data_IF_748915996977
#
_entry.id   IF_748915996977
#
_cell.length_a   1.000
_cell.length_b   1.000
_cell.length_c   1.000
_cell.angle_alpha   90.00
_cell.angle_beta   90.00
_cell.angle_gamma   90.00
#
_symmetry.space_group_name_H-M   'P 1'
#
loop_
_entity.id
_entity.type
_entity.pdbx_description
1 polymer ?
#
# COMPACT_ATOMS: atom_id res chain seq x y z
N UNK A 1 -10.69 -14.69 17.12
CA UNK A 1 -11.54 -13.76 16.33
C UNK A 1 -11.28 -12.31 16.72
N UNK A 2 -10.15 -11.66 16.35
CA UNK A 2 -9.75 -10.20 16.78
C UNK A 2 -10.24 -9.61 16.04
N UNK A 3 -11.42 -8.67 16.74
CA UNK A 3 -11.94 -7.82 16.20
C UNK A 3 -10.93 -6.67 15.78
N UNK A 4 -11.39 -6.14 14.16
CA UNK A 4 -10.03 -5.11 14.09
C UNK A 4 -11.04 -3.60 14.91
N UNK A 5 -9.66 -3.24 16.48
CA UNK A 5 -10.61 -1.98 16.75
C UNK A 5 -11.14 -0.98 16.18
N UNK A 6 -12.07 -0.37 16.30
CA UNK A 6 -13.03 0.77 15.06
C UNK A 6 -11.98 1.19 14.58
N UNK A 7 -10.75 1.82 14.72
CA UNK A 7 -9.89 2.69 13.81
C UNK A 7 -9.73 1.94 13.16
N UNK A 8 -9.10 1.03 12.91
CA UNK A 8 -8.40 -0.06 12.02
C UNK A 8 -9.88 -0.47 10.79
N UNK A 9 -10.82 -0.60 11.26
CA UNK A 9 -12.24 -0.39 10.43
C UNK A 9 -12.04 0.62 9.37
N UNK A 10 -12.22 1.87 9.96
CA UNK A 10 -12.27 2.63 9.61
C UNK A 10 -11.91 3.45 8.63
N UNK A 11 -9.91 2.89 8.80
CA UNK A 11 -8.78 3.23 8.36
C UNK A 11 -9.12 1.95 6.96
N UNK A 12 -9.23 0.89 6.80
CA UNK A 12 -9.35 -0.23 5.57
C UNK A 12 -10.18 0.65 4.99
N UNK A 13 -11.86 1.16 5.69
CA UNK A 13 -12.62 1.61 4.48
C UNK A 13 -12.53 2.70 3.98
N UNK A 14 -11.71 3.26 4.54
CA UNK A 14 -10.82 4.85 3.68
C UNK A 14 -10.05 4.11 2.56
N UNK A 15 -8.73 3.73 2.85
CA UNK A 15 -8.30 3.01 2.18
C UNK A 15 -8.37 2.36 0.81
N UNK A 16 -9.64 0.96 0.87
CA UNK A 16 -10.76 0.67 -0.07
C UNK A 16 -11.42 1.70 -0.70
N UNK A 17 -11.59 2.81 -0.05
CA UNK A 17 -12.40 4.09 -1.28
C UNK A 17 -11.25 4.55 -2.14
N UNK A 18 -10.05 4.56 -1.78
CA UNK A 18 -9.32 5.68 -2.27
C UNK A 18 -8.65 4.18 -3.80
N UNK A 19 -8.74 3.26 -2.94
CA UNK A 19 -8.29 2.28 -3.78
C UNK A 19 -8.89 2.50 -5.14
N UNK A 20 -10.34 2.08 -4.69
CA UNK A 20 -11.37 2.49 -5.96
C UNK A 20 -11.56 3.60 -6.77
N UNK A 21 -11.32 3.92 -6.29
CA UNK A 21 -11.39 5.64 -6.78
C UNK A 21 -9.98 5.60 -7.50
N UNK A 22 -8.84 5.37 -7.27
CA UNK A 22 -7.42 5.78 -7.93
C UNK A 22 -6.50 5.15 -8.36
N UNK A 23 -7.25 3.67 -8.49
CA UNK A 23 -6.30 2.79 -9.06
C UNK A 23 -5.16 2.27 -7.86
N UNK A 24 -3.82 3.02 -8.10
CA UNK A 24 -2.67 2.65 -7.44
C UNK A 24 -2.74 4.16 -5.94
N UNK A 25 -2.28 3.45 -4.96
CA UNK A 25 -1.97 4.38 -3.32
C UNK A 25 -0.77 4.19 -3.31
N UNK A 26 -0.25 5.16 -3.12
CA UNK A 26 0.81 5.12 -2.30
C UNK A 26 0.79 5.99 -0.69
N UNK A 27 0.77 5.13 0.13
CA UNK A 27 0.93 5.56 1.73
C UNK A 27 2.54 5.64 2.37
N UNK A 28 2.81 7.21 2.19
CA UNK A 28 3.73 7.60 3.43
C UNK A 28 3.42 7.39 4.70
N UNK A 29 3.84 6.43 5.57
CA UNK A 29 3.56 6.14 6.80
C UNK A 29 5.23 6.82 7.61
N UNK A 30 4.86 7.88 7.56
CA UNK A 30 6.54 8.63 8.30
C UNK A 30 6.85 7.77 9.77
N UNK A 31 5.50 8.10 10.46
CA UNK A 31 6.05 7.41 11.86
C UNK A 31 6.19 5.63 12.23
N UNK A 32 6.11 5.28 11.09
CA UNK A 32 5.78 3.48 11.06
C UNK A 32 4.88 3.16 11.64
N UNK A 33 3.63 3.99 11.67
CA UNK A 33 2.71 3.77 13.17
C UNK A 33 1.86 2.31 12.46
N UNK A 34 1.64 1.92 10.97
CA UNK A 34 0.69 1.43 10.37
C UNK A 34 0.84 0.20 9.99
N UNK A 35 2.42 0.13 9.95
CA UNK A 35 2.97 -1.22 9.18
C UNK A 35 2.44 -2.64 9.67
N UNK A 36 2.27 -2.79 11.24
CA UNK A 36 1.14 -3.95 11.18
C UNK A 36 0.02 -3.70 11.11
N UNK A 37 -1.03 -3.12 10.29
CA UNK A 37 -2.20 -2.65 10.02
C UNK A 37 -1.76 -3.20 8.54
N UNK A 38 -1.03 -2.49 7.73
CA UNK A 38 -0.46 -3.18 6.57
C UNK A 38 -0.25 -4.46 6.49
N UNK A 39 0.49 -5.02 6.86
CA UNK A 39 1.16 -6.11 6.81
C UNK A 39 -0.12 -7.48 7.42
N UNK A 40 -1.17 -7.03 7.75
CA UNK A 40 -2.74 -7.77 8.02
C UNK A 40 -3.57 -7.66 6.73
N UNK A 41 -3.40 -6.09 6.27
CA UNK A 41 -4.17 -6.49 5.08
C UNK A 41 -3.60 -7.19 4.17
N UNK A 42 -1.91 -7.45 3.66
CA UNK A 42 -1.18 -8.31 3.22
C UNK A 42 -1.47 -9.92 3.19
N UNK A 43 -1.81 -10.13 4.13
CA UNK A 43 -1.98 -11.63 4.74
C UNK A 43 -3.49 -12.01 4.63
N UNK A 44 -4.50 -10.81 4.69
CA UNK A 44 -5.51 -11.14 4.00
C UNK A 44 -5.93 -11.24 2.51
N UNK A 45 -5.47 -10.12 1.95
CA UNK A 45 -4.86 -10.43 0.39
C UNK A 45 -4.60 -11.65 -0.08
N UNK A 46 -3.40 -12.54 0.70
CA UNK A 46 -3.49 -13.62 0.25
C UNK A 46 -4.43 -15.23 0.86
N UNK A 47 -5.53 -14.27 0.96
CA UNK A 47 -6.28 -15.29 1.67
C UNK A 47 -7.59 -14.78 1.10
N UNK A 48 -7.84 -13.89 0.14
CA UNK A 48 -8.98 -13.74 -0.84
C UNK A 48 -9.81 -12.71 0.40
N UNK A 49 -9.57 -12.74 1.23
CA UNK A 49 -10.03 -11.69 2.17
C UNK A 49 -10.00 -9.90 2.18
N UNK A 50 -8.97 -10.03 1.22
CA UNK A 50 -9.01 -8.28 1.18
C UNK A 50 -8.49 -8.16 -0.68
N UNK A 51 -9.53 -8.35 -1.65
CA UNK A 51 -8.85 -7.60 -2.58
C UNK A 51 -8.29 -6.92 -3.36
N UNK A 52 -7.61 -6.44 -3.08
CA UNK A 52 -6.61 -5.28 -3.88
C UNK A 52 -5.15 -5.89 -3.04
N UNK A 53 -4.12 -5.73 -4.00
CA UNK A 53 -2.84 -6.07 -4.10
C UNK A 53 -2.12 -5.51 -2.74
N UNK A 54 -1.05 -5.43 -1.75
CA UNK A 54 -0.66 -4.96 -0.86
C UNK A 54 1.15 -5.12 -0.66
N UNK A 55 1.39 -4.03 -1.22
CA UNK A 55 3.74 -4.03 -1.43
C UNK A 55 3.43 -3.65 0.02
N UNK A 56 4.58 -3.93 0.71
CA UNK A 56 4.53 -3.51 2.21
C UNK A 56 6.18 -3.03 1.51
N UNK A 57 6.59 -1.71 1.51
CA UNK A 57 8.57 -1.86 1.76
C UNK A 57 8.46 -2.35 2.95
N UNK A 58 9.88 -3.29 2.94
CA UNK A 58 10.30 -4.04 4.18
C UNK A 58 11.97 -3.60 3.96
N UNK A 59 12.52 -2.97 3.64
CA UNK A 59 14.21 -2.19 3.77
C UNK A 59 14.64 -2.88 2.24
N UNK A 60 13.93 -3.32 1.28
CA UNK A 60 14.43 -3.85 -0.04
C UNK A 60 13.16 -3.00 -0.95
N UNK A 61 14.41 -1.92 -1.93
CA UNK A 61 13.22 -2.24 -3.30
C UNK A 61 13.63 -3.03 -4.29
N UNK A 62 14.59 -3.58 -4.41
CA UNK A 62 14.14 -4.68 -4.90
C UNK A 62 13.49 -5.80 -5.13
N UNK A 63 13.44 -6.29 -3.85
CA UNK A 63 11.14 -6.79 -3.29
C UNK A 63 10.82 -6.37 -3.60
N UNK A 64 10.54 -5.11 -3.19
CA UNK A 64 9.05 -4.40 -3.91
C UNK A 64 8.76 -3.94 -5.00
N UNK A 65 10.19 -4.16 -6.33
CA UNK A 65 9.85 -4.14 -7.29
C UNK A 65 9.16 -5.36 -7.88
N UNK A 66 10.36 -6.70 -7.49
CA UNK A 66 9.62 -7.66 -7.67
C UNK A 66 8.53 -7.94 -7.66
N UNK A 67 7.86 -7.90 -6.32
CA UNK A 67 6.44 -8.17 -5.82
C UNK A 67 5.57 -7.35 -7.02
N UNK A 68 5.98 -6.16 -7.32
CA UNK A 68 5.03 -5.33 -8.71
C UNK A 68 5.31 -5.75 -9.98
N UNK A 69 5.94 -6.33 -10.38
CA UNK A 69 6.25 -6.75 -12.07
C UNK A 69 5.34 -7.79 -11.94
N UNK A 70 5.59 -9.02 -10.46
CA UNK A 70 3.82 -10.14 -10.64
C UNK A 70 2.62 -9.52 -10.71
N UNK A 71 2.71 -8.03 -10.25
CA UNK A 71 1.04 -7.44 -9.91
C UNK A 71 0.77 -7.34 -11.91
N UNK A 72 1.72 -6.67 -12.87
CA UNK A 72 1.67 -6.21 -13.84
C UNK A 72 1.26 -7.27 -15.21
N UNK A 73 0.75 -8.25 -14.68
CA UNK A 73 0.56 -9.35 -15.29
C UNK A 73 -1.37 -9.52 -15.71
N UNK A 74 -2.02 -8.22 -16.65
CA UNK A 74 -2.97 -8.27 -16.49
C UNK A 74 -3.49 -6.66 -17.35
N UNK A 75 -4.48 -7.39 -18.35
CA UNK A 75 -4.77 -6.16 -18.95
C UNK A 75 -5.48 -4.68 -18.42
N UNK A 76 -5.79 -4.87 -16.84
CA UNK A 76 -6.32 -3.69 -16.14
C UNK A 76 -5.19 -3.38 -15.09
N UNK A 77 -4.96 -2.45 -14.72
CA UNK A 77 -4.47 -1.85 -13.40
C UNK A 77 -5.53 -2.00 -12.85
N UNK A 78 -4.97 -3.14 -11.70
CA UNK A 78 -5.56 -3.68 -10.92
C UNK A 78 -5.22 -2.66 -9.72
N UNK A 79 -6.12 -2.35 -9.13
CA UNK A 79 -6.06 -1.16 -7.58
C UNK A 79 -5.45 -1.77 -6.77
N UNK A 80 -4.25 -0.95 -6.61
CA UNK A 80 -2.67 -1.89 -5.50
C UNK A 80 -2.26 -0.56 -4.18
N UNK A 81 -2.09 -1.58 -3.11
CA UNK A 81 -1.79 -0.26 -2.20
C UNK A 81 -0.16 -0.44 -2.40
N UNK A 82 0.86 0.32 -1.92
CA UNK A 82 1.72 0.34 -1.92
C UNK A 82 1.82 0.99 -0.41
N UNK A 83 2.85 0.76 0.55
CA UNK A 83 3.14 0.97 2.30
C UNK A 83 4.62 1.27 1.86
N UNK A 84 5.13 2.69 2.13
CA UNK A 84 6.32 3.49 2.47
C UNK A 84 6.59 3.64 4.06
N UNK A 85 6.60 3.43 4.74
CA UNK A 85 7.29 3.25 6.18
C UNK A 85 8.52 4.30 6.11
N UNK A 86 8.35 5.31 7.02
CA UNK A 86 9.55 5.65 7.25
C UNK A 86 9.85 7.02 5.94
N UNK A 87 9.27 6.76 4.83
CA UNK A 87 9.32 7.78 3.95
C UNK A 87 8.32 9.30 3.91
N UNK A 88 9.05 9.94 3.50
CA UNK A 88 8.48 11.76 3.16
C UNK A 88 8.56 11.77 1.66
N UNK A 89 8.14 12.49 1.04
CA UNK A 89 7.89 13.07 -0.03
C UNK A 89 8.98 13.38 -0.84
N UNK A 90 10.30 14.23 0.35
CA UNK A 90 11.38 14.29 -0.25
C UNK A 90 11.66 13.11 -0.75
N UNK A 91 11.98 11.98 0.19
CA UNK A 91 13.21 10.55 -0.26
C UNK A 91 12.15 9.59 -0.83
N UNK A 92 11.11 10.36 -1.73
CA UNK A 92 10.59 9.43 -2.38
C UNK A 92 11.40 9.51 -3.87
N UNK A 93 11.54 10.84 -3.69
CA UNK A 93 11.98 11.84 -4.92
C UNK A 93 13.75 10.84 -5.32
N UNK A 94 14.18 10.36 -4.88
CA UNK A 94 15.58 8.97 -4.68
C UNK A 94 15.18 8.05 -4.70
N UNK A 95 13.70 7.45 -5.02
CA UNK A 95 13.92 5.88 -4.92
C UNK A 95 13.55 5.55 -6.49
N UNK A 96 13.71 4.06 -6.47
CA UNK A 96 12.96 3.05 -7.58
C UNK A 96 11.83 3.13 -8.29
N UNK A 97 10.87 3.83 -7.05
CA UNK A 97 9.42 4.16 -6.82
C UNK A 97 8.62 5.51 -7.39
N UNK A 98 10.36 6.00 -7.74
CA UNK A 98 8.96 7.53 -7.74
C UNK A 98 8.29 7.19 -8.96
N UNK A 99 8.19 6.99 -10.30
CA UNK A 99 6.95 7.02 -11.38
C UNK A 99 5.54 6.27 -10.74
N UNK A 100 5.45 5.33 -9.82
CA UNK A 100 4.46 5.06 -9.38
C UNK A 100 4.02 5.86 -8.38
N UNK A 101 5.13 6.56 -7.51
CA UNK A 101 4.38 7.17 -6.65
C UNK A 101 3.93 8.85 -7.73
N UNK A 102 4.12 9.46 -8.50
CA UNK A 102 3.88 10.36 -9.55
C UNK A 102 2.83 9.85 -10.16
N UNK A 103 2.66 8.67 -10.52
CA UNK A 103 1.40 8.01 -11.25
C UNK A 103 0.30 7.57 -10.28
N UNK A 104 0.58 7.62 -8.76
CA UNK A 104 -0.30 6.91 -8.09
C UNK A 104 -1.29 8.12 -7.00
N UNK A 105 -2.07 7.88 -6.44
CA UNK A 105 -2.66 8.83 -5.43
C UNK A 105 -1.89 8.88 -3.94
N UNK A 106 -1.70 9.85 -3.52
CA UNK A 106 -0.96 9.72 -2.02
C UNK A 106 -1.86 9.59 -0.87
N UNK A 107 -1.31 9.07 -0.45
CA UNK A 107 -2.06 8.82 1.07
C UNK A 107 -1.61 9.61 2.58
N UNK A 108 -1.87 9.93 3.01
CA UNK A 108 -1.53 9.73 4.32
C UNK A 108 -2.10 10.43 5.39
N UNK A 109 -1.77 9.23 6.72
CA UNK A 109 -2.22 9.54 7.96
C UNK A 109 -1.59 10.43 8.74
N UNK A 110 -1.86 11.46 9.55
CA UNK A 110 -0.59 11.62 10.84
C UNK A 110 -0.92 10.36 11.92
#
# INVERSE_FOLDING_TARGET
>A
MTDPRPISAALEKEVRGELRRRGIVVWLDRDDCYSGFVDSLAERCARDDFPYPVVPFRGSFLETMLALEDLETGLDQTPLLIHMPGFTEEMMRGTPLLELYKAGYRFRRA
#
